data_IF_736165935435
#
_entry.id   IF_736165935435
#
_cell.length_a   1.000
_cell.length_b   1.000
_cell.length_c   1.000
_cell.angle_alpha   90.00
_cell.angle_beta   90.00
_cell.angle_gamma   90.00
#
_symmetry.space_group_name_H-M   'P 1'
#
loop_
_entity.id
_entity.type
_entity.pdbx_description
1 polymer ?
#
# COMPACT_ATOMS: atom_id res chain seq x y z
N UNK A 1 -5.13 25.81 -0.15
CA UNK A 1 -4.24 26.78 0.77
C UNK A 1 -3.87 25.97 2.13
N UNK A 2 -2.75 25.35 2.51
CA UNK A 2 -1.63 25.43 3.92
C UNK A 2 -2.37 26.48 4.83
N UNK A 3 -2.95 25.88 5.89
CA UNK A 3 -3.46 27.27 6.93
C UNK A 3 -2.33 28.11 7.04
N UNK A 4 -2.38 29.03 7.63
CA UNK A 4 -1.32 29.98 7.41
C UNK A 4 0.20 29.73 6.71
N UNK A 5 -0.10 29.46 5.44
CA UNK A 5 1.02 29.57 4.47
C UNK A 5 0.90 30.31 3.84
N UNK A 6 1.74 30.73 3.17
CA UNK A 6 2.44 31.98 1.92
C UNK A 6 2.38 31.53 1.02
N UNK A 7 1.55 31.25 -0.38
CA UNK A 7 2.17 30.37 -1.44
C UNK A 7 3.26 31.45 -2.17
N UNK A 8 4.41 30.55 -2.60
CA UNK A 8 5.24 30.85 -2.98
C UNK A 8 4.91 30.16 -4.83
N UNK A 9 4.44 31.00 -5.98
CA UNK A 9 4.67 30.58 -7.19
C UNK A 9 5.97 30.55 -7.72
N UNK A 10 6.82 29.53 -7.81
CA UNK A 10 7.59 29.00 -8.62
C UNK A 10 8.01 27.85 -8.89
N UNK A 11 8.89 27.19 -10.01
CA UNK A 11 9.61 26.41 -9.81
C UNK A 11 10.53 25.84 -8.67
N UNK A 12 10.03 24.45 -8.19
CA UNK A 12 10.19 23.64 -6.90
C UNK A 12 11.84 23.81 -6.43
N UNK A 13 12.93 23.53 -7.65
CA UNK A 13 14.11 23.97 -7.80
C UNK A 13 14.42 24.82 -7.92
N UNK A 14 14.08 26.01 -8.40
CA UNK A 14 14.28 27.03 -8.35
C UNK A 14 14.38 28.00 -7.54
N UNK A 15 13.20 27.29 -6.98
CA UNK A 15 12.32 28.39 -5.71
C UNK A 15 13.63 27.91 -4.03
N UNK A 16 13.81 26.62 -4.20
CA UNK A 16 14.26 26.04 -3.28
C UNK A 16 15.89 26.48 -3.24
N UNK A 17 16.71 26.22 -4.37
CA UNK A 17 17.98 27.56 -4.68
C UNK A 17 18.09 28.43 -3.91
N UNK A 18 17.04 29.80 -4.47
CA UNK A 18 16.89 31.01 -3.85
C UNK A 18 16.85 31.10 -2.11
N UNK A 19 15.74 30.33 -1.89
CA UNK A 19 15.16 30.05 -0.42
C UNK A 19 16.96 29.90 -0.07
N UNK A 20 17.49 28.65 -0.27
CA UNK A 20 18.72 28.16 0.40
C UNK A 20 19.96 29.49 0.38
N UNK A 21 20.05 30.38 -0.71
CA UNK A 21 20.73 31.30 -0.80
C UNK A 21 20.77 32.47 0.40
N UNK A 22 19.14 33.01 0.22
CA UNK A 22 18.77 33.70 1.20
C UNK A 22 18.34 33.18 2.68
N UNK A 23 18.67 32.12 3.59
CA UNK A 23 18.67 31.39 4.83
C UNK A 23 20.20 31.06 5.24
N UNK A 24 21.22 31.87 4.12
CA UNK A 24 22.63 31.24 4.64
C UNK A 24 22.80 31.55 5.85
N UNK A 25 23.36 30.81 6.89
CA UNK A 25 23.41 30.91 8.48
C UNK A 25 22.71 30.88 8.60
N UNK A 26 21.11 30.52 8.66
CA UNK A 26 20.16 30.28 9.12
C UNK A 26 19.76 28.95 10.06
N UNK A 27 19.37 28.65 11.21
CA UNK A 27 19.00 27.66 11.59
C UNK A 27 17.80 27.20 12.53
N UNK A 28 16.98 25.86 11.92
CA UNK A 28 15.72 26.04 13.27
C UNK A 28 15.71 26.18 14.67
N UNK A 29 15.91 26.20 15.85
CA UNK A 29 15.89 26.07 17.28
C UNK A 29 16.70 24.73 17.48
N UNK A 30 17.45 24.40 18.32
CA UNK A 30 17.67 22.89 18.41
C UNK A 30 17.04 22.46 18.55
N UNK A 31 15.93 22.83 19.83
CA UNK A 31 15.08 21.80 20.35
C UNK A 31 13.80 21.22 19.41
N UNK A 32 13.40 21.98 18.39
CA UNK A 32 12.64 21.69 17.21
C UNK A 32 13.41 20.61 16.27
N UNK A 33 14.91 20.71 16.22
CA UNK A 33 15.48 19.18 15.55
C UNK A 33 15.79 18.44 16.19
N UNK A 34 15.74 18.48 17.25
CA UNK A 34 16.17 17.50 18.09
C UNK A 34 15.07 16.09 18.58
N UNK A 35 13.47 17.52 18.95
CA UNK A 35 12.41 16.44 18.81
C UNK A 35 11.98 16.02 17.57
N UNK A 36 12.46 16.57 16.23
CA UNK A 36 11.39 15.82 14.49
C UNK A 36 12.94 14.70 14.59
N UNK A 37 14.22 14.67 15.10
CA UNK A 37 15.11 13.75 14.92
C UNK A 37 14.44 12.29 15.68
N UNK A 38 13.72 12.57 17.08
CA UNK A 38 13.44 11.76 17.98
C UNK A 38 12.43 11.23 17.51
N UNK A 39 11.24 11.79 16.82
CA UNK A 39 9.90 11.48 16.65
C UNK A 39 10.23 10.65 15.34
N UNK A 40 11.13 10.76 14.65
CA UNK A 40 11.40 10.20 13.66
C UNK A 40 12.29 9.12 13.88
N UNK A 41 13.19 8.92 14.61
CA UNK A 41 13.30 7.31 15.05
C UNK A 41 12.33 6.75 16.05
N UNK A 42 11.66 7.35 16.72
CA UNK A 42 10.19 6.58 17.27
C UNK A 42 9.40 5.99 16.67
N UNK A 43 9.16 6.59 15.41
CA UNK A 43 8.10 6.17 14.04
C UNK A 43 8.93 5.27 13.47
N UNK A 44 10.34 5.23 13.22
CA UNK A 44 11.00 4.05 12.49
C UNK A 44 10.87 2.64 13.31
N UNK A 45 11.03 3.09 14.95
CA UNK A 45 11.24 1.70 15.69
C UNK A 45 9.91 1.37 15.49
N UNK A 46 8.66 2.00 15.65
CA UNK A 46 7.27 1.22 15.81
C UNK A 46 6.83 0.68 14.18
N UNK A 47 7.34 1.51 12.94
CA UNK A 47 6.98 0.92 11.77
C UNK A 47 7.78 -0.85 11.98
N UNK A 48 9.01 -0.54 11.98
CA UNK A 48 9.27 -2.02 12.22
C UNK A 48 9.04 -3.24 12.88
N UNK A 49 8.14 -2.61 13.92
CA UNK A 49 7.27 -3.98 14.65
C UNK A 49 6.11 -4.09 13.83
N UNK A 50 5.56 -3.65 13.18
CA UNK A 50 4.53 -3.60 11.87
C UNK A 50 5.31 -4.59 10.98
N UNK A 51 6.40 -4.48 10.59
CA UNK A 51 6.63 -4.66 9.34
C UNK A 51 7.72 -6.33 9.59
N UNK A 52 7.95 -6.56 11.10
CA UNK A 52 8.57 -7.64 11.46
C UNK A 52 7.64 -9.13 10.71
N UNK A 53 8.87 -9.79 10.67
CA UNK A 53 8.83 -11.04 10.38
C UNK A 53 8.06 -11.97 11.48
N UNK A 54 7.14 -12.63 10.83
CA UNK A 54 6.12 -13.59 12.08
C UNK A 54 6.13 -14.87 11.20
N UNK A 55 5.22 -15.79 11.97
CA UNK A 55 4.97 -17.34 11.57
C UNK A 55 3.31 -17.36 11.68
N UNK A 56 2.85 -16.60 11.71
CA UNK A 56 1.04 -16.11 11.33
C UNK A 56 1.06 -16.85 10.06
N UNK A 57 -0.26 -17.67 9.63
CA UNK A 57 -0.70 -18.04 8.66
C UNK A 57 -1.09 -16.86 7.45
N UNK A 58 -2.12 -16.29 8.29
CA UNK A 58 -2.32 -15.07 6.95
C UNK A 58 -1.27 -13.81 7.83
N UNK A 59 -0.64 -13.17 6.82
CA UNK A 59 0.42 -11.88 7.20
C UNK A 59 -0.86 -10.95 7.14
N UNK A 60 -0.28 -9.19 7.75
CA UNK A 60 -0.81 -8.35 7.49
C UNK A 60 -0.41 -7.70 6.05
N UNK A 61 -0.51 -6.43 5.23
CA UNK A 61 -0.22 -5.90 4.63
C UNK A 61 1.22 -5.38 4.72
N UNK A 62 1.39 -4.81 6.02
CA UNK A 62 2.22 -4.31 6.55
C UNK A 62 3.95 -5.45 6.57
N UNK A 63 3.56 -6.84 6.91
CA UNK A 63 4.33 -7.68 7.23
C UNK A 63 4.93 -8.27 5.82
N UNK A 64 3.97 -7.99 4.83
CA UNK A 64 4.36 -8.41 3.54
C UNK A 64 5.39 -7.62 3.17
N UNK A 65 5.01 -5.85 3.19
CA UNK A 65 5.41 -4.79 2.75
C UNK A 65 7.06 -4.84 3.68
N UNK A 66 7.24 -5.39 4.84
CA UNK A 66 8.49 -5.80 5.62
C UNK A 66 9.07 -6.62 4.85
N UNK A 67 8.68 -7.67 4.36
CA UNK A 67 9.29 -9.56 3.79
C UNK A 67 9.27 -8.28 2.17
N UNK A 68 9.11 -7.74 1.77
CA UNK A 68 9.84 -7.04 0.22
C UNK A 68 10.77 -6.48 0.48
N UNK A 69 10.90 -5.33 1.80
CA UNK A 69 11.73 -4.58 1.80
C UNK A 69 13.55 -5.43 2.41
N UNK A 70 12.50 -6.31 3.01
CA UNK A 70 14.31 -7.39 3.65
C UNK A 70 14.77 -8.17 2.85
N UNK A 71 13.72 -8.41 1.45
CA UNK A 71 14.52 -9.78 0.75
C UNK A 71 15.31 -9.08 -0.46
N UNK A 72 14.05 -8.08 -0.60
CA UNK A 72 15.13 -7.02 -1.97
C UNK A 72 15.51 -5.43 -1.58
N UNK A 73 15.74 -4.96 -0.18
CA UNK A 73 16.37 -3.90 -0.14
C UNK A 73 15.59 -3.01 -0.70
N UNK A 74 16.07 -1.48 -0.55
CA UNK A 74 15.23 -0.12 -0.30
C UNK A 74 15.48 0.48 -2.07
N UNK A 75 16.39 -0.05 -2.50
CA UNK A 75 16.90 0.49 -3.99
C UNK A 75 16.16 -0.10 -5.16
N UNK A 76 14.70 -0.56 -5.14
CA UNK A 76 13.76 -0.99 -5.89
C UNK A 76 12.72 0.13 -6.29
N UNK A 77 12.43 0.37 -7.51
CA UNK A 77 11.05 0.82 -7.66
C UNK A 77 9.86 -0.10 -7.10
N UNK A 78 9.10 0.40 -6.42
CA UNK A 78 8.02 -0.11 -5.71
C UNK A 78 6.68 0.70 -6.15
N UNK A 79 5.53 -0.13 -7.10
CA UNK A 79 4.42 -0.27 -7.74
C UNK A 79 2.95 -0.13 -7.16
N UNK A 80 2.23 0.43 -6.86
CA UNK A 80 0.72 0.00 -6.44
C UNK A 80 0.18 1.20 -6.80
N UNK A 81 -1.62 1.01 -6.48
CA UNK A 81 -2.59 1.79 -7.04
C UNK A 81 -4.04 2.18 -6.18
N UNK A 82 -4.24 0.73 -5.73
CA UNK A 82 -5.76 1.17 -5.36
C UNK A 82 -5.29 0.13 -4.15
N UNK A 83 -6.47 0.36 -3.24
CA UNK A 83 -6.93 -0.66 -1.94
C UNK A 83 -6.73 -0.41 -0.50
N UNK A 84 -6.05 -1.52 0.35
CA UNK A 84 -5.47 -0.80 1.58
C UNK A 84 -4.06 -0.89 1.43
N UNK A 85 -3.16 -1.67 0.12
CA UNK A 85 -2.13 -1.48 0.18
C UNK A 85 -1.23 0.29 0.46
N UNK A 86 -1.92 1.11 -0.27
CA UNK A 86 -1.27 2.41 -1.10
C UNK A 86 -1.24 3.24 1.02
N UNK A 87 -2.18 3.12 1.37
CA UNK A 87 -2.34 3.61 2.83
C UNK A 87 -1.45 2.76 3.62
N UNK A 88 -0.92 1.95 3.20
CA UNK A 88 0.07 0.51 4.04
C UNK A 88 1.63 0.77 3.55
N UNK A 89 1.64 1.20 2.26
CA UNK A 89 2.83 1.72 1.71
C UNK A 89 3.53 3.31 2.33
N UNK A 90 2.33 4.18 2.10
CA UNK A 90 2.89 5.61 2.34
C UNK A 90 3.37 5.03 4.23
N UNK A 91 2.85 5.11 4.46
CA UNK A 91 2.92 4.35 5.99
C UNK A 91 4.71 3.56 6.57
N UNK A 92 4.51 3.18 5.78
CA UNK A 92 5.58 1.92 6.23
C UNK A 92 6.74 1.84 5.07
N UNK A 93 6.73 1.47 3.71
CA UNK A 93 7.99 2.00 2.46
C UNK A 93 9.07 2.68 2.91
N UNK A 94 10.49 2.24 3.51
CA UNK A 94 10.83 3.61 3.25
C UNK A 94 11.91 3.58 1.68
N UNK A 95 11.32 4.56 0.79
CA UNK A 95 11.65 4.64 -0.35
C UNK A 95 13.33 5.29 -0.32
N UNK A 96 14.26 4.75 -1.04
CA UNK A 96 15.53 5.14 -1.09
C UNK A 96 16.15 6.23 -1.89
N UNK A 97 15.77 6.89 -2.95
CA UNK A 97 15.39 7.89 -3.61
C UNK A 97 14.49 8.28 -4.59
N UNK A 98 14.52 9.26 -5.07
CA UNK A 98 13.22 9.88 -5.85
C UNK A 98 13.36 9.17 -6.93
N UNK A 99 11.60 9.01 -7.22
CA UNK A 99 11.67 7.80 -8.77
C UNK A 99 11.68 6.20 -8.16
N UNK A 100 11.63 5.73 -6.55
CA UNK A 100 11.50 4.89 -6.29
C UNK A 100 9.95 4.34 -5.69
N UNK A 101 9.32 5.43 -5.61
CA UNK A 101 7.75 4.68 -5.37
C UNK A 101 6.75 6.00 -5.93
N UNK A 102 6.19 4.81 -6.55
CA UNK A 102 5.30 4.99 -7.65
C UNK A 102 3.43 4.56 -7.45
N UNK A 103 2.75 5.45 -6.32
CA UNK A 103 1.54 5.23 -5.97
C UNK A 103 0.63 6.18 -6.98
N UNK A 104 -0.40 5.51 -7.13
CA UNK A 104 -1.76 6.23 -7.62
C UNK A 104 -2.62 6.83 -6.34
N UNK A 105 -2.83 8.04 -6.11
CA UNK A 105 -3.43 8.50 -5.06
C UNK A 105 -4.38 9.44 -5.78
N UNK A 106 -4.43 9.71 -6.81
CA UNK A 106 -5.01 10.63 -7.19
C UNK A 106 -6.71 9.93 -7.66
N UNK A 107 -6.88 9.42 -8.81
CA UNK A 107 -8.24 8.15 -9.07
C UNK A 107 -8.04 7.16 -8.25
N UNK A 108 -7.27 6.78 -8.14
CA UNK A 108 -7.01 5.46 -7.33
C UNK A 108 -7.21 4.24 -7.71
N UNK A 109 -6.97 4.43 -9.01
CA UNK A 109 -7.82 3.36 -9.76
C UNK A 109 -7.11 2.03 -10.05
N UNK A 110 -7.79 1.44 -9.34
CA UNK A 110 -7.91 -0.86 -9.68
C UNK A 110 -7.39 -0.97 -10.96
N UNK A 111 -6.64 -1.83 -10.83
CA UNK A 111 -6.00 -2.90 -12.01
C UNK A 111 -4.48 -1.82 -13.37
N UNK A 112 -4.57 -0.68 -12.80
CA UNK A 112 -3.19 0.24 -13.26
C UNK A 112 -1.69 -0.47 -13.02
N UNK A 113 -1.56 -1.66 -11.80
CA UNK A 113 -0.41 -1.82 -10.91
C UNK A 113 0.10 -2.29 -12.01
N UNK A 114 0.17 -3.15 -12.88
CA UNK A 114 1.01 -3.97 -13.60
C UNK A 114 0.90 -3.58 -14.73
N UNK A 115 0.30 -2.66 -15.73
CA UNK A 115 0.52 -1.29 -16.63
C UNK A 115 1.55 -0.43 -16.22
N UNK A 116 1.25 -0.03 -15.54
CA UNK A 116 1.63 0.81 -14.42
C UNK A 116 3.19 0.35 -14.50
N UNK A 117 3.40 -1.21 -13.66
CA UNK A 117 4.57 -1.59 -13.75
C UNK A 117 5.45 -1.53 -15.18
N UNK A 118 4.73 -1.76 -16.01
CA UNK A 118 5.24 -2.09 -17.51
C UNK A 118 5.91 -0.77 -18.16
N UNK A 119 5.39 0.07 -17.45
CA UNK A 119 5.44 1.69 -17.97
C UNK A 119 6.90 2.02 -17.40
N UNK A 120 7.11 1.60 -16.29
CA UNK A 120 8.34 2.34 -14.96
C UNK A 120 8.93 0.98 -15.85
N UNK A 121 9.05 0.29 -15.78
CA UNK A 121 10.40 -0.66 -16.12
C UNK A 121 10.87 -0.29 -17.55
N UNK A 122 9.98 0.02 -18.45
CA UNK A 122 10.35 0.56 -19.94
C UNK A 122 11.23 2.19 -19.83
N UNK A 123 11.01 2.78 -18.91
CA UNK A 123 11.17 4.57 -18.09
C UNK A 123 12.68 3.77 -18.02
N UNK A 124 13.18 3.17 -16.74
CA UNK A 124 14.47 2.99 -16.41
C UNK A 124 14.49 1.15 -16.16
N UNK A 125 14.89 1.03 -17.62
CA UNK A 125 15.12 -0.86 -17.43
C UNK A 125 16.00 -1.39 -16.38
N UNK A 126 16.90 -0.57 -15.81
CA UNK A 126 18.21 -0.69 -15.15
C UNK A 126 17.70 -1.19 -13.62
N UNK A 127 16.25 -0.78 -13.44
CA UNK A 127 15.37 -1.14 -11.76
C UNK A 127 15.19 -2.02 -11.79
N UNK A 128 15.11 -2.64 -10.80
CA UNK A 128 13.86 -4.10 -9.91
C UNK A 128 12.93 -3.17 -9.99
N UNK A 129 11.73 -3.64 -10.90
CA UNK A 129 10.42 -2.85 -10.96
C UNK A 129 9.62 -3.77 -9.67
N UNK A 130 8.95 -3.67 -8.36
CA UNK A 130 8.39 -4.52 -7.77
C UNK A 130 6.98 -3.77 -7.79
N UNK A 131 5.16 -4.64 -8.21
CA UNK A 131 4.53 -4.64 -8.18
C UNK A 131 3.51 -5.17 -7.24
N UNK A 132 3.16 -4.14 -6.07
CA UNK A 132 2.28 -4.96 -5.13
C UNK A 132 0.83 -3.97 -5.68
N UNK A 133 -0.09 -5.67 -5.57
CA UNK A 133 -1.05 -6.08 -6.05
C UNK A 133 -2.13 -6.67 -5.61
N UNK A 134 -3.81 -6.65 -4.61
CA UNK A 134 -4.51 -6.96 -4.66
C UNK A 134 -5.15 -7.97 -4.78
N UNK A 135 -5.55 -9.26 -4.81
CA UNK A 135 -6.27 -10.15 -5.74
C UNK A 135 -7.52 -9.01 -6.61
N UNK A 136 -8.71 -8.16 -5.98
CA UNK A 136 -9.27 -7.57 -6.85
C UNK A 136 -9.01 -6.58 -7.93
N UNK A 137 -7.88 -6.48 -7.55
CA UNK A 137 -7.13 -5.29 -8.35
C UNK A 137 -6.54 -6.12 -9.60
N UNK A 138 -5.79 -7.22 -9.36
CA UNK A 138 -5.49 -8.37 -10.08
C UNK A 138 -6.30 -8.75 -11.11
N UNK A 139 -7.50 -8.78 -10.98
CA UNK A 139 -8.81 -9.61 -11.45
C UNK A 139 -8.79 -8.08 -12.59
N UNK A 140 -9.05 -7.15 -12.17
CA UNK A 140 -8.90 -6.20 -13.27
C UNK A 140 -8.41 -6.18 -14.87
N UNK A 141 -7.10 -6.52 -14.75
CA UNK A 141 -5.95 -6.43 -15.72
C UNK A 141 -5.28 -6.79 -15.40
N UNK A 142 -5.21 -8.09 -15.27
CA UNK A 142 -4.65 -8.86 -15.37
C UNK A 142 -3.75 -9.34 -16.71
N UNK A 143 -4.53 -9.61 -17.21
CA UNK A 143 -4.42 -9.74 -19.09
C UNK A 143 -2.67 -8.71 -19.60
N UNK A 144 -2.44 -8.00 -18.84
CA UNK A 144 -1.04 -7.22 -18.86
C UNK A 144 -0.18 -7.86 -18.31
N UNK A 145 -0.51 -9.47 -17.83
CA UNK A 145 0.99 -10.04 -17.25
C UNK A 145 1.65 -10.39 -18.77
N UNK A 146 0.89 -11.15 -19.52
CA UNK A 146 0.87 -11.87 -21.35
C UNK A 146 1.63 -10.42 -21.77
N UNK A 147 1.27 -8.83 -21.90
CA UNK A 147 1.80 -8.04 -21.99
C UNK A 147 3.41 -7.84 -22.03
N UNK A 148 3.52 -7.87 -20.23
CA UNK A 148 4.77 -8.02 -19.68
C UNK A 148 5.85 -9.12 -20.93
N UNK A 149 5.31 -10.66 -20.12
CA UNK A 149 5.87 -11.44 -21.10
C UNK A 149 6.50 -11.17 -22.41
N UNK A 150 4.97 -11.01 -23.14
CA UNK A 150 5.50 -10.47 -24.54
C UNK A 150 6.82 -9.82 -24.97
N UNK A 151 7.00 -8.78 -24.30
CA UNK A 151 7.49 -7.21 -24.14
C UNK A 151 9.07 -7.76 -23.87
N UNK A 152 9.36 -8.88 -22.97
CA UNK A 152 10.31 -9.34 -22.29
C UNK A 152 10.42 -8.51 -21.35
N UNK A 153 9.43 -7.42 -20.99
CA UNK A 153 9.94 -6.74 -19.86
C UNK A 153 9.27 -7.06 -17.90
N UNK A 154 10.42 -7.35 -17.39
CA UNK A 154 10.30 -8.28 -16.72
C UNK A 154 10.20 -7.46 -15.57
N UNK A 155 8.48 -7.84 -14.07
CA UNK A 155 8.19 -7.07 -13.39
C UNK A 155 8.64 -8.68 -12.02
N UNK A 156 8.30 -8.33 -11.24
CA UNK A 156 8.34 -8.63 -10.15
C UNK A 156 6.98 -8.83 -9.13
N UNK A 157 5.85 -9.39 -9.37
CA UNK A 157 3.80 -9.03 -8.89
C UNK A 157 4.34 -9.64 -7.47
N UNK A 158 3.99 -8.71 -6.51
CA UNK A 158 3.52 -9.81 -5.28
C UNK A 158 2.05 -9.64 -5.37
N UNK A 159 1.46 -10.10 -5.37
CA UNK A 159 -0.03 -10.64 -5.01
C UNK A 159 -0.57 -10.97 -3.89
N UNK A 160 -1.07 -9.98 -3.02
CA UNK A 160 -1.84 -9.95 -1.61
C UNK A 160 -3.30 -10.62 -1.96
N UNK A 161 -3.48 -12.15 -1.24
CA UNK A 161 -4.91 -12.26 -1.98
C UNK A 161 -5.61 -12.26 -0.39
N UNK A 162 -6.59 -11.58 -0.24
CA UNK A 162 -7.67 -11.33 0.89
C UNK A 162 -8.59 -12.12 0.66
N UNK A 163 -8.90 -12.15 -0.49
CA UNK A 163 -10.19 -12.98 -0.48
C UNK A 163 -11.20 -12.05 -0.97
N UNK A 164 -11.26 -11.02 -1.41
CA UNK A 164 -12.02 -9.60 -2.06
C UNK A 164 -11.14 -8.35 -1.53
N UNK A 165 -11.93 -7.59 -1.42
CA UNK A 165 -12.16 -5.85 -1.36
C UNK A 165 -11.74 -5.58 0.15
N UNK A 166 -11.10 -6.13 0.95
CA UNK A 166 -10.74 -6.05 2.15
C UNK A 166 -10.90 -4.60 3.03
N UNK A 167 -10.21 -3.60 2.17
CA UNK A 167 -9.79 -2.87 3.10
C UNK A 167 -11.65 -1.91 3.17
N UNK A 168 -12.31 -2.38 2.19
CA UNK A 168 -14.04 -1.38 1.97
C UNK A 168 -14.54 -2.03 3.27
N UNK A 169 -14.07 -3.60 2.84
CA UNK A 169 -14.91 -4.39 4.17
C UNK A 169 -14.67 -3.89 5.50
N UNK A 170 -13.32 -3.70 6.02
CA UNK A 170 -12.99 -3.05 6.88
C UNK A 170 -13.52 -1.68 7.16
N UNK A 171 -13.79 -0.91 6.16
CA UNK A 171 -14.51 0.50 6.08
C UNK A 171 -16.21 0.27 6.43
N UNK A 172 -16.67 -0.02 5.34
CA UNK A 172 -18.11 -0.81 6.03
C UNK A 172 -18.60 -1.59 7.40
N UNK A 173 -17.47 -2.22 7.92
CA UNK A 173 -17.28 -2.70 9.31
C UNK A 173 -17.02 -1.52 10.49
N UNK A 174 -16.46 -0.31 10.43
CA UNK A 174 -15.63 0.32 11.14
C UNK A 174 -16.80 1.65 11.22
N UNK A 175 -17.63 1.70 9.92
CA UNK A 175 -19.05 2.48 10.24
C UNK A 175 -20.26 2.21 10.80
N UNK A 176 -20.14 0.81 11.19
CA UNK A 176 -21.13 0.18 12.58
C UNK A 176 -22.21 -0.05 10.87
N UNK A 177 -21.66 -0.76 9.95
CA UNK A 177 -22.46 -1.52 8.82
C UNK A 177 -21.78 -3.21 8.90
N UNK A 178 -22.77 -3.98 8.75
CA UNK A 178 -22.89 -5.43 8.17
C UNK A 178 -21.81 -5.87 7.40
N UNK A 179 -20.75 -6.44 7.10
CA UNK A 179 -20.06 -7.44 6.16
C UNK A 179 -21.14 -7.70 5.15
N UNK A 180 -20.69 -6.92 3.62
CA UNK A 180 -21.73 -7.55 2.87
C UNK A 180 -20.97 -7.26 1.58
N UNK A 181 -20.85 -8.01 0.49
CA UNK A 181 -20.86 -8.18 -0.97
C UNK A 181 -19.02 -7.70 -1.15
N UNK A 182 -18.46 -7.42 -0.36
CA UNK A 182 -16.60 -7.10 -0.18
C UNK A 182 -15.74 -8.11 0.03
N UNK A 183 -16.15 -9.20 0.72
CA UNK A 183 -15.30 -10.17 0.87
C UNK A 183 -16.50 -11.53 0.13
N UNK A 184 -15.93 -12.42 -0.30
CA UNK A 184 -16.28 -13.70 -1.07
C UNK A 184 -17.39 -14.18 0.25
N UNK A 185 -16.55 -14.68 0.99
CA UNK A 185 -17.28 -15.30 2.63
C UNK A 185 -18.37 -14.64 2.69
N UNK A 186 -18.49 -12.94 2.39
CA UNK A 186 -19.70 -12.13 2.96
C UNK A 186 -20.29 -11.97 1.84
N UNK A 187 -21.16 -12.65 1.53
CA UNK A 187 -21.96 -12.58 -0.20
C UNK A 187 -23.33 -13.00 0.26
N UNK A 188 -24.62 -11.83 -0.18
CA UNK A 188 -25.48 -12.79 -0.14
C UNK A 188 -26.73 -12.97 -1.72
N UNK A 189 -25.65 -13.50 -2.03
CA UNK A 189 -26.24 -14.55 -3.29
C UNK A 189 -24.73 -15.56 -3.16
N UNK A 190 -24.18 -16.39 -2.58
CA UNK A 190 -23.33 -16.91 -2.95
C UNK A 190 -23.67 -18.55 -2.70
N UNK A 191 -23.21 -19.30 -4.09
CA UNK A 191 -23.76 -20.53 -4.19
C UNK A 191 -22.65 -21.52 -3.97
N UNK A 192 -21.68 -20.72 -3.96
CA UNK A 192 -19.98 -21.49 -4.37
C UNK A 192 -18.89 -20.59 -3.74
N UNK A 193 -18.04 -20.67 -3.25
CA UNK A 193 -16.59 -19.75 -3.59
C UNK A 193 -15.83 -20.43 -4.97
N UNK A 194 -15.32 -18.77 -5.00
CA UNK A 194 -14.42 -18.88 -6.81
C UNK A 194 -12.93 -19.79 -6.77
N UNK A 195 -12.50 -20.10 -5.37
CA UNK A 195 -11.62 -20.67 -5.06
C UNK A 195 -10.71 -20.56 -5.67
N UNK A 196 -9.53 -19.10 -6.54
CA UNK A 196 -8.71 -19.05 -7.47
C UNK A 196 -7.44 -18.94 -7.79
N UNK A 197 -7.08 -20.46 -8.05
CA UNK A 197 -5.23 -20.42 -7.89
C UNK A 197 -4.99 -19.08 -9.08
N UNK A 198 -4.79 -18.25 -8.36
CA UNK A 198 -3.26 -17.02 -9.06
C UNK A 198 -2.37 -17.00 -9.73
N UNK A 199 -1.71 -18.90 -9.07
CA UNK A 199 -0.32 -18.74 -9.62
C UNK A 199 -0.57 -19.32 -10.71
N UNK A 200 -1.79 -20.42 -11.04
CA UNK A 200 -1.87 -21.30 -11.92
C UNK A 200 -2.50 -19.77 -12.86
N UNK A 201 -3.43 -19.01 -12.84
CA UNK A 201 -3.52 -17.76 -13.74
C UNK A 201 -2.51 -17.49 -14.22
N UNK A 202 -1.24 -16.78 -13.11
CA UNK A 202 -0.52 -15.84 -13.84
C UNK A 202 0.40 -17.35 -14.69
N UNK A 203 0.55 -18.45 -14.62
CA UNK A 203 1.36 -19.19 -15.93
C UNK A 203 0.58 -19.54 -16.83
N UNK A 204 -0.70 -19.53 -16.67
CA UNK A 204 -1.34 -19.35 -17.92
C UNK A 204 -1.26 -18.52 -18.93
N UNK A 205 -1.15 -17.22 -18.26
CA UNK A 205 -0.48 -15.66 -19.35
C UNK A 205 0.88 -15.56 -19.49
N UNK A 206 1.57 -17.04 -18.86
CA UNK A 206 3.44 -16.96 -19.39
C UNK A 206 4.19 -16.80 -18.21
N UNK A 207 3.83 -16.25 -17.31
CA UNK A 207 4.65 -15.84 -16.29
C UNK A 207 5.17 -16.63 -15.93
N UNK A 208 6.15 -16.87 -14.90
CA UNK A 208 6.26 -17.63 -13.39
C UNK A 208 5.44 -17.33 -12.60
N UNK A 209 5.23 -18.35 -11.47
CA UNK A 209 4.47 -18.05 -10.53
C UNK A 209 4.06 -19.41 -9.93
N UNK A 210 4.54 -18.57 -8.13
CA UNK A 210 4.14 -19.25 -6.97
C UNK A 210 3.24 -18.80 -6.06
N UNK A 211 2.51 -19.70 -5.10
CA UNK A 211 2.40 -19.32 -3.97
C UNK A 211 3.23 -19.62 -2.99
N UNK A 212 3.57 -18.67 -1.97
CA UNK A 212 4.14 -18.38 -1.14
C UNK A 212 3.13 -18.83 0.02
N UNK A 213 3.50 -20.24 1.31
CA UNK A 213 2.66 -19.93 2.35
C UNK A 213 3.22 -19.30 3.64
N UNK A 214 4.24 -18.77 3.51
CA UNK A 214 4.44 -17.75 4.80
C UNK A 214 5.47 -16.53 4.32
N UNK A 215 5.78 -16.00 5.16
CA UNK A 215 6.35 -14.81 5.05
C UNK A 215 8.19 -15.02 4.81
N UNK A 216 8.57 -16.30 4.71
CA UNK A 216 10.22 -16.84 4.37
C UNK A 216 9.98 -16.94 3.73
N UNK A 217 9.00 -18.21 2.93
CA UNK A 217 8.94 -18.38 1.32
C UNK A 217 8.23 -17.61 0.56
N UNK A 218 8.08 -16.32 1.20
CA UNK A 218 7.80 -15.38 -0.27
C UNK A 218 9.11 -14.01 -0.30
N UNK A 219 10.36 -14.26 0.88
CA UNK A 219 11.45 -13.76 0.96
C UNK A 219 12.17 -14.71 0.04
N UNK A 220 11.98 -15.98 0.49
CA UNK A 220 13.20 -16.64 -0.90
C UNK A 220 12.62 -16.43 -1.78
N UNK A 221 11.25 -16.62 -2.46
CA UNK A 221 10.53 -16.11 -3.75
C UNK A 221 10.89 -14.88 -4.34
N UNK A 222 11.22 -13.96 -3.43
CA UNK A 222 11.24 -12.78 -3.95
C UNK A 222 13.23 -12.53 -4.61
N UNK A 223 13.66 -12.97 -3.67
CA UNK A 223 15.17 -13.49 -4.22
C UNK A 223 15.76 -14.50 -5.13
N UNK A 224 14.49 -14.58 -5.13
CA UNK A 224 14.96 -15.93 -6.58
C UNK A 224 14.42 -15.22 -8.22
N UNK A 225 12.89 -14.40 -7.65
CA UNK A 225 12.44 -13.92 -8.68
C UNK A 225 13.18 -12.76 -9.58
N UNK A 226 14.10 -12.16 -8.32
CA UNK A 226 15.68 -11.13 -8.83
C UNK A 226 16.16 -11.64 -9.65
N UNK A 227 16.45 -13.22 -9.56
CA UNK A 227 17.47 -13.12 -10.56
C UNK A 227 17.06 -14.01 -11.62
N UNK A 228 15.11 -14.12 -11.90
CA UNK A 228 14.78 -14.61 -13.43
C UNK A 228 14.76 -13.23 -13.77
N UNK A 229 14.82 -14.05 -15.71
CA UNK A 229 14.68 -12.96 -16.68
C UNK A 229 13.40 -12.89 -17.12
N UNK A 230 11.96 -13.68 -16.63
CA UNK A 230 10.96 -13.27 -16.67
C UNK A 230 10.23 -12.87 -16.07
N UNK A 231 9.11 -12.40 -16.09
CA UNK A 231 7.75 -11.60 -14.82
C UNK A 231 7.74 -13.27 -14.40
N UNK A 232 7.61 -12.52 -12.90
CA UNK A 232 7.37 -13.51 -11.72
C UNK A 232 6.02 -12.71 -10.69
N UNK A 233 5.39 -14.16 -10.26
CA UNK A 233 4.29 -13.70 -9.60
C UNK A 233 3.75 -14.46 -8.51
N UNK A 234 4.25 -14.41 -7.27
CA UNK A 234 4.17 -14.26 -5.93
C UNK A 234 3.26 -13.97 -5.12
N UNK A 235 1.97 -15.28 -5.02
CA UNK A 235 1.07 -15.11 -4.59
C UNK A 235 0.92 -15.12 -3.11
N UNK A 236 0.56 -14.47 -2.16
CA UNK A 236 0.88 -14.70 -0.59
C UNK A 236 -1.20 -14.23 0.11
N UNK A 237 -1.69 -15.42 1.09
CA UNK A 237 -2.87 -15.28 1.75
C UNK A 237 -2.72 -13.53 2.79
N UNK A 238 -3.67 -13.08 2.54
CA UNK A 238 -2.99 -11.87 4.10
C UNK A 238 -4.85 -11.94 4.56
N UNK A 239 -4.20 -11.44 5.50
CA UNK A 239 -5.33 -11.42 6.79
C UNK A 239 -6.54 -9.65 6.10
N UNK A 240 -7.68 -9.97 5.69
CA UNK A 240 -8.05 -9.04 5.00
C UNK A 240 -8.91 -7.79 6.42
N UNK A 241 -8.38 -8.37 7.70
CA UNK A 241 -8.89 -7.17 8.78
C UNK A 241 -7.68 -6.81 9.62
N UNK A 242 -6.31 -6.98 9.64
CA UNK A 242 -5.46 -6.77 10.33
C UNK A 242 -5.12 -5.59 9.31
N UNK A 243 -4.47 -4.57 9.82
CA UNK A 243 -3.86 -3.13 9.35
C UNK A 243 -3.07 -2.56 10.81
N UNK A 244 -1.93 -1.71 10.34
CA UNK A 244 -1.18 -1.26 11.21
C UNK A 244 -2.15 0.13 12.07
N UNK A 245 -2.27 0.01 13.34
CA UNK A 245 -3.58 0.73 13.88
C UNK A 245 -2.42 1.88 14.74
N UNK A 246 -0.93 1.74 14.52
CA UNK A 246 -0.34 3.24 15.26
C UNK A 246 -0.85 4.34 14.11
N UNK A 247 -0.45 5.41 15.04
CA UNK A 247 -0.39 7.07 14.78
C UNK A 247 -1.53 7.55 14.89
N UNK A 248 -2.55 7.35 15.69
CA UNK A 248 -3.65 8.35 16.61
C UNK A 248 -4.64 8.52 15.44
N UNK A 249 -4.93 8.30 14.74
CA UNK A 249 -5.72 9.58 13.31
C UNK A 249 -7.52 8.09 13.15
N UNK A 250 -7.98 9.03 12.85
CA UNK A 250 -9.34 8.18 12.48
C UNK A 250 -9.74 8.22 11.05
N UNK A 251 -10.22 7.84 10.22
CA UNK A 251 -10.70 8.42 9.16
C UNK A 251 -12.05 9.07 8.91
N UNK A 252 -11.92 10.31 8.34
CA UNK A 252 -12.77 11.50 8.02
C UNK A 252 -13.62 10.97 7.20
N UNK A 253 -14.34 9.87 7.06
CA UNK A 253 -15.74 9.34 6.78
C UNK A 253 -16.95 9.51 7.36
N UNK A 254 -17.74 10.67 6.43
CA UNK A 254 -19.07 10.62 6.81
C UNK A 254 -19.72 9.46 7.46
N UNK A 255 -19.90 8.88 8.45
CA UNK A 255 -20.92 7.45 9.15
C UNK A 255 -22.40 8.38 8.49
N UNK A 256 -23.22 7.41 8.36
CA UNK A 256 -24.74 7.60 8.43
C UNK A 256 -25.61 8.60 9.05
N UNK A 257 -26.30 9.41 9.45
CA UNK A 257 -26.68 10.70 10.29
C UNK A 257 -27.86 9.65 11.23
N UNK A 258 -28.08 8.87 10.15
CA UNK A 258 -30.04 8.37 10.22
C UNK A 258 -29.48 6.81 10.31
N UNK A 259 -29.94 6.15 11.29
CA UNK A 259 -29.94 4.30 10.78
C UNK A 259 -30.54 3.83 12.03
N UNK A 260 -31.52 2.72 11.50
CA UNK A 260 -32.16 1.97 12.72
C UNK A 260 -31.08 0.83 13.59
N UNK A 261 -30.08 1.01 12.72
CA UNK A 261 -28.99 -0.32 13.74
C UNK A 261 -28.29 0.23 14.60
N UNK A 262 -28.24 -0.37 15.77
CA UNK A 262 -27.37 0.43 17.15
C UNK A 262 -26.08 0.63 16.75
N UNK A 263 -24.95 -0.26 15.74
CA UNK A 263 -23.79 -0.42 15.69
C UNK A 263 -23.52 0.99 15.11
N UNK A 264 -24.18 1.53 13.85
CA UNK A 264 -24.16 2.54 13.33
C UNK A 264 -24.61 3.99 14.31
N UNK A 265 -25.24 3.91 15.14
CA UNK A 265 -25.59 4.91 15.89
C UNK A 265 -24.24 5.16 16.83
N UNK A 266 -24.03 4.06 17.13
CA UNK A 266 -22.79 4.37 17.85
C UNK A 266 -21.17 4.64 17.36
N UNK A 267 -21.11 4.07 16.05
CA UNK A 267 -19.97 4.64 14.95
C UNK A 267 -20.24 5.87 14.66
N UNK A 268 -21.51 6.64 14.48
CA UNK A 268 -22.00 8.20 14.57
C UNK A 268 -21.24 8.70 15.60
N UNK A 269 -21.82 8.68 16.83
CA UNK A 269 -21.12 8.89 18.23
C UNK A 269 -20.10 9.04 18.10
N UNK A 270 -19.06 8.31 17.54
CA UNK A 270 -17.73 8.45 17.68
C UNK A 270 -17.22 8.83 16.93
N UNK A 271 -17.57 9.39 15.47
CA UNK A 271 -17.27 10.09 14.22
C UNK A 271 -17.08 11.54 14.72
N UNK A 272 -18.46 11.85 15.47
CA UNK A 272 -18.94 13.55 16.01
C UNK A 272 -17.64 14.05 17.03
N UNK A 273 -17.42 12.77 17.93
CA UNK A 273 -16.54 13.07 19.32
C UNK A 273 -15.06 13.20 18.66
N UNK A 274 -14.53 12.58 17.51
CA UNK A 274 -13.93 12.86 16.76
C UNK A 274 -13.39 14.15 16.29
N UNK A 275 -14.60 14.31 15.49
CA UNK A 275 -15.04 15.94 14.79
C UNK A 275 -14.50 16.76 16.12
N UNK A 276 -15.05 16.82 16.76
CA UNK A 276 -15.06 17.78 17.68
C UNK A 276 -13.29 17.82 18.42
N UNK A 277 -12.17 17.12 18.12
CA UNK A 277 -11.34 17.12 18.42
C UNK A 277 -10.27 17.58 17.36
N UNK A 278 -11.37 17.95 16.18
CA UNK A 278 -10.11 18.46 15.29
C UNK A 278 -9.76 19.51 15.51
N UNK A 279 -8.36 19.73 15.65
CA UNK A 279 -8.25 21.58 15.76
C UNK A 279 -8.18 22.08 14.77
N UNK A 280 -8.65 24.05 15.07
CA UNK A 280 -8.49 24.37 13.78
C UNK A 280 -7.19 24.73 13.39
N UNK A 281 -7.09 23.56 11.99
CA UNK A 281 -5.46 23.52 10.98
C UNK A 281 -5.42 21.80 10.85
N UNK A 282 -5.99 20.94 10.91
CA UNK A 282 -6.41 19.77 10.86
C UNK A 282 -7.49 20.12 9.18
#
# INVERSE_FOLDING_TARGET
SKRRAMPLVCDARVGLAELAAALEGWRAPPPWTADAKAQRTAWIETAARYTAASNVERPSDAQVIGAVQRALGRDIAILCAAGGLPGELHKLWQAAAPGTYHLEYGFSCMGYEIAGGIGLKLADPTREVVVMVGDGSYMMANSELATSVMLGTKLIVVLLDNRGFGCINRLQHTTGGERFNNLYEFNTRQERQPEIDFAAHARALGAEARKASSLAELEEALAAARKSDRTTVIVIDTDPMASTGAGGHWWDVAVSEVSQRPEVVEARRAYEAALAGQRAGD
#
